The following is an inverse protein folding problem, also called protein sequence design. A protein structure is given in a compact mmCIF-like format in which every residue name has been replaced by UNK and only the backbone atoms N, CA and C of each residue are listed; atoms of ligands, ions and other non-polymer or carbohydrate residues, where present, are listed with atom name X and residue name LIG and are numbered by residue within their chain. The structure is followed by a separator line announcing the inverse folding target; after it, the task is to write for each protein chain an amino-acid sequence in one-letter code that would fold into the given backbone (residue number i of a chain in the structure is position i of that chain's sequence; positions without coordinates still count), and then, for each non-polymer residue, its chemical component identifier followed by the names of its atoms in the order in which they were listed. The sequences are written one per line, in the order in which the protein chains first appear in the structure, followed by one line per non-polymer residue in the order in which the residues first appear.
data_IF_202162048908
#
_entry.id   IF_202162048908
#
_cell.length_a   1.000
_cell.length_b   1.000
_cell.length_c   1.000
_cell.angle_alpha   90.00
_cell.angle_beta   90.00
_cell.angle_gamma   90.00
#
_symmetry.space_group_name_H-M   'P 1'
#
loop_
_entity.id
_entity.type
_entity.pdbx_description
1 polymer ?
#
# COMPACT_ATOMS: atom_id res chain seq x y z
N UNK A 1 -33.65 -23.49 39.08
CA UNK A 1 -33.25 -23.66 37.72
C UNK A 1 -32.10 -24.94 37.40
N UNK A 2 -32.34 -26.08 36.60
CA UNK A 2 -31.67 -27.47 36.69
C UNK A 2 -30.23 -26.38 36.12
N UNK A 3 -28.82 -26.89 36.85
CA UNK A 3 -27.77 -26.64 36.90
C UNK A 3 -27.58 -27.61 35.35
N UNK A 4 -27.95 -28.56 34.70
CA UNK A 4 -27.83 -29.21 33.47
C UNK A 4 -28.12 -28.05 32.25
N UNK A 5 -29.55 -27.60 32.37
CA UNK A 5 -29.85 -26.19 31.42
C UNK A 5 -29.00 -25.27 31.37
N UNK A 6 -27.80 -25.01 32.00
CA UNK A 6 -26.91 -23.81 31.94
C UNK A 6 -26.06 -24.23 31.65
N UNK A 7 -25.38 -26.00 31.47
CA UNK A 7 -24.44 -26.14 30.23
C UNK A 7 -24.39 -26.15 28.90
N UNK A 8 -25.94 -26.67 28.91
CA UNK A 8 -26.15 -26.29 27.30
C UNK A 8 -26.46 -24.86 26.61
N UNK A 9 -26.43 -24.35 27.19
CA UNK A 9 -26.42 -22.22 27.06
C UNK A 9 -25.09 -22.03 26.73
N UNK A 10 -24.15 -22.49 27.69
CA UNK A 10 -22.85 -22.31 27.64
C UNK A 10 -21.82 -22.49 26.20
N UNK A 11 -22.09 -23.74 25.77
CA UNK A 11 -21.52 -24.87 24.70
C UNK A 11 -21.77 -24.12 23.66
N UNK A 12 -23.00 -23.46 23.15
CA UNK A 12 -23.82 -22.84 21.90
C UNK A 12 -22.95 -21.42 21.63
N UNK A 13 -22.52 -20.94 22.57
CA UNK A 13 -22.05 -19.47 22.11
C UNK A 13 -20.64 -19.13 21.99
N UNK A 14 -19.54 -20.20 22.14
CA UNK A 14 -18.46 -20.39 22.09
C UNK A 14 -18.20 -21.01 20.56
N UNK A 15 -18.65 -20.98 19.89
CA UNK A 15 -18.68 -21.70 18.61
C UNK A 15 -18.62 -20.58 17.41
N UNK A 16 -19.13 -19.23 17.36
CA UNK A 16 -19.13 -18.03 16.52
C UNK A 16 -18.47 -17.23 16.49
N UNK A 17 -17.16 -17.57 16.91
CA UNK A 17 -16.06 -16.41 16.98
C UNK A 17 -14.78 -16.50 16.35
N UNK A 18 -14.89 -17.44 15.33
CA UNK A 18 -13.36 -18.08 14.40
C UNK A 18 -13.59 -18.01 12.92
N UNK A 19 -14.87 -17.25 12.96
CA UNK A 19 -15.00 -16.62 11.12
C UNK A 19 -14.56 -15.51 10.23
N UNK A 20 -13.50 -15.02 10.99
CA UNK A 20 -12.62 -14.24 9.85
C UNK A 20 -11.20 -13.93 9.93
N UNK A 21 -10.44 -15.12 10.67
CA UNK A 21 -9.10 -14.70 10.23
C UNK A 21 -8.90 -14.82 8.74
N UNK A 22 -7.70 -13.16 8.89
CA UNK A 22 -6.75 -13.52 7.65
C UNK A 22 -6.31 -14.47 7.45
N UNK A 23 -6.05 -15.03 6.16
CA UNK A 23 -5.25 -16.65 5.68
C UNK A 23 -3.87 -16.65 6.60
N UNK A 24 -3.39 -17.34 7.31
CA UNK A 24 -2.16 -17.38 7.74
C UNK A 24 -1.30 -17.26 6.34
N UNK A 25 -0.34 -16.35 6.19
CA UNK A 25 0.70 -16.23 5.23
C UNK A 25 1.06 -17.67 5.71
N UNK A 26 1.95 -18.51 4.86
CA UNK A 26 3.06 -19.83 5.21
C UNK A 26 4.00 -19.21 5.73
N UNK A 27 4.32 -20.37 7.26
CA UNK A 27 5.31 -19.90 7.91
C UNK A 27 6.63 -19.58 7.25
N UNK A 28 6.77 -20.44 6.57
CA UNK A 28 8.11 -20.35 5.77
C UNK A 28 8.22 -18.96 4.96
N UNK A 29 7.41 -17.97 4.79
CA UNK A 29 7.83 -16.69 4.55
C UNK A 29 8.31 -15.55 5.36
N UNK A 30 8.26 -16.02 6.96
CA UNK A 30 8.27 -14.97 8.12
C UNK A 30 9.88 -14.33 7.76
N UNK A 31 10.99 -15.55 7.60
CA UNK A 31 12.37 -14.91 7.48
C UNK A 31 12.55 -13.98 5.68
N UNK A 32 12.17 -13.81 4.64
CA UNK A 32 11.96 -13.09 3.76
C UNK A 32 11.37 -12.16 4.34
N UNK A 33 9.76 -11.80 4.84
CA UNK A 33 9.13 -10.92 4.88
C UNK A 33 10.00 -10.04 6.32
N UNK A 34 10.69 -10.35 7.02
CA UNK A 34 11.24 -9.64 8.03
C UNK A 34 12.28 -9.32 7.45
N UNK A 35 13.56 -9.81 6.05
CA UNK A 35 14.19 -9.45 5.55
C UNK A 35 13.84 -7.97 4.95
N UNK A 36 12.57 -8.40 4.24
CA UNK A 36 12.36 -7.38 3.36
C UNK A 36 11.77 -5.66 3.99
N UNK A 37 11.50 -6.20 5.42
CA UNK A 37 11.13 -5.41 6.76
C UNK A 37 12.13 -4.47 7.25
N UNK A 38 13.22 -5.05 7.47
CA UNK A 38 14.57 -4.56 7.79
C UNK A 38 15.06 -3.80 6.85
N UNK A 39 15.39 -4.29 5.38
CA UNK A 39 15.47 -3.50 3.93
C UNK A 39 14.92 -1.98 3.64
N UNK A 40 13.33 -1.84 3.99
CA UNK A 40 12.38 -0.92 3.65
C UNK A 40 12.61 0.01 4.87
N UNK A 41 12.89 -0.67 6.18
CA UNK A 41 12.66 0.47 7.31
C UNK A 41 14.38 1.00 8.13
N UNK A 42 15.06 0.36 7.06
CA UNK A 42 16.51 0.66 7.60
C UNK A 42 17.41 1.48 6.22
N UNK A 43 16.28 2.23 5.44
CA UNK A 43 16.96 2.56 4.59
C UNK A 43 16.32 4.05 4.15
N UNK A 44 17.76 5.26 3.93
CA UNK A 44 17.51 6.20 3.20
C UNK A 44 16.46 6.70 1.97
N UNK A 45 16.52 5.46 1.17
CA UNK A 45 16.23 5.33 -0.48
C UNK A 45 14.94 5.90 -0.98
N UNK A 46 14.22 5.57 0.18
CA UNK A 46 12.39 5.67 -0.03
C UNK A 46 12.76 7.56 0.75
N UNK A 47 13.15 8.10 1.58
CA UNK A 47 12.90 9.52 1.92
C UNK A 47 13.59 10.26 0.42
N UNK A 48 14.66 9.87 0.25
CA UNK A 48 15.58 10.41 -0.98
C UNK A 48 14.76 10.45 -2.17
N UNK A 49 13.98 9.27 -2.56
CA UNK A 49 13.14 9.73 -3.70
C UNK A 49 11.92 10.32 -3.08
N UNK A 50 11.44 10.43 -2.00
CA UNK A 50 10.43 11.50 -1.59
C UNK A 50 10.51 13.03 -1.61
N UNK A 51 12.07 13.59 -1.23
CA UNK A 51 12.82 14.58 -1.32
C UNK A 51 12.96 14.91 -2.99
N UNK A 52 13.11 14.10 -3.75
CA UNK A 52 13.46 14.47 -5.16
C UNK A 52 12.29 15.09 -5.62
N UNK A 53 11.44 14.18 -5.33
CA UNK A 53 9.69 14.24 -5.76
C UNK A 53 9.20 15.41 -5.37
N UNK A 54 9.25 16.04 -4.01
CA UNK A 54 8.92 17.00 -3.94
C UNK A 54 9.27 18.29 -3.99
N UNK A 55 10.77 18.31 -3.97
CA UNK A 55 11.82 19.42 -4.49
C UNK A 55 11.96 19.71 -5.96
N UNK A 56 11.57 18.41 -6.51
CA UNK A 56 11.53 19.23 -8.27
C UNK A 56 10.30 19.31 -8.36
N UNK A 57 9.51 19.07 -8.31
CA UNK A 57 7.99 18.93 -8.98
C UNK A 57 6.95 19.82 -8.17
N UNK A 58 7.49 19.75 -6.89
CA UNK A 58 6.61 20.74 -6.28
C UNK A 58 5.03 19.98 -5.65
N UNK A 59 4.19 21.10 -5.89
CA UNK A 59 2.43 20.89 -5.85
C UNK A 59 2.20 20.49 -7.92
N UNK A 60 1.76 19.29 -7.48
CA UNK A 60 1.34 17.63 -8.64
C UNK A 60 -0.22 17.78 -8.82
N UNK A 61 -0.71 18.98 -8.92
CA UNK A 61 -2.45 18.81 -8.98
C UNK A 61 -2.96 18.49 -10.58
N UNK A 62 -3.87 17.61 -10.71
CA UNK A 62 -4.36 16.95 -11.69
C UNK A 62 -4.44 17.76 -13.17
N UNK A 63 -3.59 17.39 -14.54
CA UNK A 63 -3.52 18.48 -15.32
C UNK A 63 -2.55 19.35 -15.61
N UNK A 64 -1.84 19.54 -14.10
CA UNK A 64 -0.59 20.43 -14.17
C UNK A 64 0.63 19.54 -14.72
N UNK A 65 1.18 20.75 -15.40
CA UNK A 65 2.59 20.38 -15.57
C UNK A 65 3.03 20.21 -15.13
N UNK A 66 3.23 19.88 -13.80
CA UNK A 66 4.13 19.17 -12.76
C UNK A 66 3.57 17.82 -12.47
N UNK A 67 2.68 17.41 -12.61
CA UNK A 67 2.27 16.16 -12.79
C UNK A 67 2.79 15.26 -13.49
N UNK A 68 2.83 15.85 -14.75
CA UNK A 68 2.82 15.08 -16.11
C UNK A 68 4.73 14.88 -16.06
N UNK A 69 4.96 15.84 -15.43
CA UNK A 69 6.80 15.47 -15.30
C UNK A 69 7.16 14.64 -14.50
N UNK A 70 6.23 14.48 -13.01
CA UNK A 70 6.74 13.72 -12.33
C UNK A 70 6.41 12.41 -12.67
N UNK A 71 5.15 12.48 -13.56
CA UNK A 71 4.96 10.80 -13.99
C UNK A 71 6.00 10.05 -14.91
N UNK A 72 6.39 10.98 -15.70
CA UNK A 72 7.95 10.81 -16.32
C UNK A 72 8.71 10.36 -15.81
N UNK A 73 9.47 10.82 -14.60
CA UNK A 73 10.28 10.70 -13.89
C UNK A 73 9.97 9.08 -13.11
N UNK A 74 8.99 9.31 -12.49
CA UNK A 74 8.37 7.95 -11.96
C UNK A 74 8.54 7.18 -12.94
N UNK A 75 8.32 7.17 -14.03
CA UNK A 75 8.19 5.70 -15.14
C UNK A 75 9.61 5.73 -15.72
N UNK A 76 10.58 6.47 -15.48
CA UNK A 76 11.84 6.59 -15.50
C UNK A 76 12.83 6.06 -14.65
N UNK A 77 12.62 6.07 -13.44
CA UNK A 77 12.92 5.40 -12.51
C UNK A 77 12.83 4.10 -11.94
N UNK A 78 10.80 4.02 -12.37
CA UNK A 78 11.02 2.23 -12.10
C UNK A 78 11.54 1.47 -12.99
N UNK A 79 11.99 2.15 -14.48
CA UNK A 79 12.73 1.00 -15.15
C UNK A 79 14.46 1.13 -15.15
N UNK A 80 14.57 2.60 -14.65
CA UNK A 80 16.29 2.22 -13.80
C UNK A 80 16.16 1.06 -12.42
N UNK A 81 15.23 1.37 -12.15
CA UNK A 81 15.31 0.06 -10.56
C UNK A 81 15.01 -1.09 -11.04
N UNK A 82 14.71 -1.22 -12.35
CA UNK A 82 14.67 -3.00 -13.04
C UNK A 82 13.28 -3.16 -12.98
N UNK A 83 12.39 -2.90 -12.83
CA UNK A 83 10.98 -3.50 -13.16
C UNK A 83 10.83 -3.72 -14.54
N UNK A 84 10.17 -4.97 -14.79
CA UNK A 84 9.22 -5.10 -15.78
C UNK A 84 7.63 -4.49 -16.14
N UNK A 85 7.69 -4.19 -17.17
CA UNK A 85 6.13 -3.89 -17.70
C UNK A 85 5.58 -2.39 -17.76
N UNK A 86 6.88 -1.39 -17.10
CA UNK A 86 6.74 -0.04 -16.85
C UNK A 86 5.65 0.70 -17.97
N UNK A 87 5.20 1.31 -17.95
CA UNK A 87 3.80 1.95 -18.87
C UNK A 87 3.52 3.04 -18.09
N UNK A 88 2.44 4.34 -18.55
CA UNK A 88 1.76 5.31 -18.38
C UNK A 88 0.47 4.64 -18.80
N UNK A 89 -0.54 4.54 -17.97
CA UNK A 89 -2.17 4.69 -18.11
C UNK A 89 -2.61 6.17 -18.73
N UNK A 90 -3.24 6.19 -19.72
CA UNK A 90 -4.13 7.84 -19.73
C UNK A 90 -5.62 7.45 -19.14
N UNK A 91 -5.71 8.90 -18.46
CA UNK A 91 -6.96 9.20 -18.12
C UNK A 91 -7.49 10.39 -18.29
N UNK A 92 -8.78 10.14 -18.77
CA UNK A 92 -9.75 11.77 -18.85
C UNK A 92 -9.73 12.08 -17.53
N UNK A 93 -9.60 13.22 -17.07
CA UNK A 93 -10.06 13.89 -15.88
C UNK A 93 -10.46 15.36 -16.00
N UNK A 94 -10.95 15.98 -15.16
CA UNK A 94 -11.75 17.34 -15.12
C UNK A 94 -10.40 18.44 -15.07
N UNK A 95 -10.05 19.54 -15.56
CA UNK A 95 -8.91 20.45 -15.04
C UNK A 95 -9.54 21.86 -14.43
N UNK A 96 -9.18 21.45 -13.03
CA UNK A 96 -9.59 22.76 -12.44
C UNK A 96 -8.38 23.61 -12.46
N UNK A 97 -8.44 25.40 -12.30
CA UNK A 97 -7.08 25.79 -12.46
C UNK A 97 -7.97 27.29 -11.25
N UNK A 98 -7.07 27.28 -10.66
CA UNK A 98 -7.45 28.32 -9.01
C UNK A 98 -7.16 30.07 -9.74
N UNK A 99 -9.03 30.36 -9.48
CA UNK A 99 -9.25 31.46 -10.41
C UNK A 99 -9.18 32.04 -11.89
N UNK A 100 -9.38 31.27 -12.49
CA UNK A 100 -10.19 31.13 -13.84
C UNK A 100 -11.33 30.37 -14.07
#
# INVERSE_FOLDING_TARGET
MNLQRLFLFLSLGLVVATGFAAGSAPADYQPEAQRLTQAATNSVFGFSRLTTLCDTFGPRFTGSKNLESAIDWCLAEMKKDGFQHVRGEEVIVPRWVRGR
#
